data_IF_825949179528
#
_entry.id   IF_825949179528
#
_cell.length_a   1.000
_cell.length_b   1.000
_cell.length_c   1.000
_cell.angle_alpha   90.00
_cell.angle_beta   90.00
_cell.angle_gamma   90.00
#
_symmetry.space_group_name_H-M   'P 1'
#
loop_
_entity.id
_entity.type
_entity.pdbx_description
1 polymer ?
#
# COMPACT_ATOMS: atom_id res chain seq x y z
N UNK A 1 -5.25 3.64 -17.31
CA UNK A 1 -6.21 3.22 -16.45
C UNK A 1 -7.41 3.94 -16.15
N UNK A 2 -8.67 3.19 -16.07
CA UNK A 2 -9.60 4.55 -15.30
C UNK A 2 -10.15 3.60 -14.22
N UNK A 3 -10.28 4.61 -13.37
CA UNK A 3 -11.68 4.26 -12.04
C UNK A 3 -12.67 4.80 -12.26
N UNK A 4 -13.81 3.84 -11.68
CA UNK A 4 -15.11 4.32 -11.65
C UNK A 4 -15.93 4.31 -10.07
N UNK A 5 -15.75 5.14 -9.69
CA UNK A 5 -16.47 4.93 -8.43
C UNK A 5 -18.06 5.03 -7.76
N UNK A 6 -18.41 4.12 -7.29
CA UNK A 6 -19.65 4.28 -7.38
C UNK A 6 -20.33 4.67 -5.77
N UNK A 7 -20.77 5.96 -5.66
CA UNK A 7 -20.81 6.42 -3.92
C UNK A 7 -22.36 7.23 -3.86
N UNK A 8 -22.81 7.69 -3.02
CA UNK A 8 -23.28 8.72 -2.53
C UNK A 8 -23.43 9.87 -2.24
N UNK A 9 -21.89 10.08 -2.09
CA UNK A 9 -21.09 11.12 -1.73
C UNK A 9 -20.14 11.43 -2.85
N UNK A 10 -20.73 11.68 -4.07
CA UNK A 10 -19.16 11.28 -5.72
C UNK A 10 -18.06 13.18 -4.89
N UNK A 11 -18.43 13.85 -4.65
CA UNK A 11 -17.96 14.92 -4.00
C UNK A 11 -16.28 14.43 -3.24
N UNK A 12 -17.28 13.83 -1.93
CA UNK A 12 -15.54 13.38 -1.09
C UNK A 12 -14.72 12.51 -1.88
N UNK A 13 -15.11 12.03 -3.05
CA UNK A 13 -14.64 10.93 -4.09
C UNK A 13 -13.17 12.07 -4.35
N UNK A 14 -13.89 12.90 -5.17
CA UNK A 14 -13.47 14.07 -6.11
C UNK A 14 -12.80 15.10 -5.56
N UNK A 15 -12.87 15.35 -3.99
CA UNK A 15 -11.90 16.70 -3.39
C UNK A 15 -10.79 16.14 -2.91
N UNK A 16 -11.00 14.36 -2.86
CA UNK A 16 -9.06 13.65 -2.28
C UNK A 16 -8.54 14.14 -3.24
N UNK A 17 -8.80 13.93 -4.77
CA UNK A 17 -7.96 14.12 -5.54
C UNK A 17 -7.56 15.57 -6.80
N UNK A 18 -8.44 16.71 -5.85
CA UNK A 18 -8.01 17.76 -7.01
C UNK A 18 -6.41 18.35 -6.92
N UNK A 19 -5.53 18.03 -5.50
CA UNK A 19 -4.30 17.93 -5.61
C UNK A 19 -3.48 17.19 -5.32
N UNK A 20 -2.45 17.02 -5.11
CA UNK A 20 -1.40 15.98 -5.17
C UNK A 20 -0.96 14.95 -6.45
N UNK A 21 -0.05 14.15 -5.98
CA UNK A 21 0.20 13.41 -7.33
C UNK A 21 -0.71 12.57 -8.12
N UNK A 22 -1.97 11.81 -7.55
CA UNK A 22 -2.75 11.10 -8.77
C UNK A 22 -3.61 12.45 -8.66
N UNK A 23 -3.96 13.84 -8.01
CA UNK A 23 -4.61 14.85 -9.05
C UNK A 23 -3.41 15.42 -10.05
N UNK A 24 -2.18 15.04 -10.29
CA UNK A 24 -1.45 15.60 -11.11
C UNK A 24 -1.52 14.48 -11.89
N UNK A 25 -1.35 13.01 -11.95
CA UNK A 25 -1.62 11.73 -13.05
C UNK A 25 -3.19 11.86 -13.81
N UNK A 26 -4.23 12.56 -13.08
CA UNK A 26 -5.39 12.81 -13.57
C UNK A 26 -5.52 13.94 -14.43
N UNK A 27 -5.08 14.94 -14.10
CA UNK A 27 -4.76 16.08 -14.96
C UNK A 27 -4.24 15.80 -16.24
N UNK A 28 -3.14 14.92 -16.30
CA UNK A 28 -1.96 14.55 -17.00
C UNK A 28 -2.48 13.32 -18.56
N UNK A 29 -4.13 12.75 -17.90
CA UNK A 29 -4.51 11.77 -18.48
C UNK A 29 -4.39 10.45 -17.92
N UNK A 30 -2.91 10.32 -17.11
CA UNK A 30 -2.67 8.90 -17.17
C UNK A 30 -3.63 8.20 -15.73
N UNK A 31 -4.49 8.99 -15.27
CA UNK A 31 -5.32 7.94 -14.67
C UNK A 31 -6.73 8.74 -14.66
N UNK A 32 -7.77 7.86 -15.03
CA UNK A 32 -8.86 8.12 -14.83
C UNK A 32 -10.10 8.32 -14.08
N UNK A 33 -10.36 8.98 -13.64
CA UNK A 33 -11.66 9.00 -12.49
C UNK A 33 -12.94 9.28 -12.93
N UNK A 34 -14.24 8.38 -12.57
CA UNK A 34 -15.32 9.17 -13.05
C UNK A 34 -15.99 8.82 -11.68
N UNK A 35 -17.14 9.23 -11.24
CA UNK A 35 -17.96 9.04 -9.93
C UNK A 35 -19.64 9.30 -10.56
N UNK A 36 -20.39 8.02 -10.03
CA UNK A 36 -21.59 7.54 -10.45
C UNK A 36 -22.23 7.78 -8.83
N UNK A 37 -23.62 8.09 -9.09
CA UNK A 37 -24.74 8.34 -7.74
C UNK A 37 -25.49 6.94 -8.32
N UNK A 38 -25.35 6.32 -7.19
CA UNK A 38 -26.67 5.35 -7.54
C UNK A 38 -28.32 5.78 -7.52
N UNK A 39 -28.18 7.12 -6.63
CA UNK A 39 -29.71 8.08 -6.65
C UNK A 39 -29.99 8.55 -8.02
N UNK A 40 -29.40 8.42 -9.09
CA UNK A 40 -29.70 9.03 -10.53
C UNK A 40 -30.40 7.55 -10.93
N UNK A 41 -30.44 6.85 -9.92
CA UNK A 41 -31.14 5.29 -10.70
C UNK A 41 -32.01 4.69 -9.42
N UNK A 42 -31.73 5.68 -9.04
CA UNK A 42 -33.24 5.06 -7.81
C UNK A 42 -34.36 5.29 -7.80
N UNK A 43 -35.46 4.35 -7.75
CA UNK A 43 -37.54 4.34 -8.09
C UNK A 43 -37.70 5.79 -7.15
N UNK A 44 -38.83 5.58 -7.42
CA UNK A 44 -40.26 6.78 -7.06
C UNK A 44 -39.59 8.81 -7.13
N UNK A 45 -40.38 9.22 -6.34
CA UNK A 45 -40.69 10.71 -5.86
C UNK A 45 -38.94 10.95 -4.90
N UNK A 46 -38.60 9.82 -4.31
CA UNK A 46 -37.38 9.95 -3.31
C UNK A 46 -36.48 9.49 -3.80
N UNK A 47 -36.01 9.17 -5.12
CA UNK A 47 -35.02 8.46 -5.65
C UNK A 47 -34.37 7.27 -4.97
N UNK A 48 -35.17 6.34 -4.09
CA UNK A 48 -34.55 5.61 -2.79
C UNK A 48 -33.85 4.40 -3.31
N UNK A 49 -32.67 4.58 -2.36
CA UNK A 49 -31.30 3.47 -2.58
C UNK A 49 -31.11 2.48 -1.86
N UNK A 50 -31.93 2.43 -0.65
CA UNK A 50 -31.44 1.95 0.71
C UNK A 50 -33.08 1.39 0.91
N UNK A 51 -32.84 0.08 1.66
CA UNK A 51 -34.46 -0.26 2.81
C UNK A 51 -34.11 -1.38 3.84
N UNK A 52 -34.78 -1.73 4.80
CA UNK A 52 -34.42 -2.12 5.87
C UNK A 52 -34.43 -3.45 5.32
N UNK A 53 -33.38 -3.77 6.57
CA UNK A 53 -32.27 -5.25 6.38
C UNK A 53 -33.74 -6.25 6.69
N UNK A 54 -33.71 -7.84 5.91
CA UNK A 54 -34.90 -8.38 6.60
C UNK A 54 -33.85 -9.52 7.54
N UNK A 55 -34.31 -9.97 8.33
CA UNK A 55 -34.71 -10.28 9.53
C UNK A 55 -35.03 -9.70 11.03
N UNK A 56 -35.16 -7.76 10.81
CA UNK A 56 -35.26 -7.40 11.59
C UNK A 56 -34.24 -6.61 12.19
N UNK A 57 -32.67 -6.50 11.76
CA UNK A 57 -31.71 -6.40 12.44
C UNK A 57 -31.79 -4.75 12.01
N UNK A 58 -31.22 -3.82 12.89
CA UNK A 58 -31.29 -2.66 12.90
C UNK A 58 -30.39 -1.93 11.83
N UNK A 59 -30.79 -0.80 11.16
CA UNK A 59 -29.85 -0.26 10.11
C UNK A 59 -30.41 -0.11 8.46
N UNK A 60 -29.52 0.20 7.14
CA UNK A 60 -30.53 0.30 6.14
C UNK A 60 -29.57 -0.44 5.42
N UNK A 61 -30.00 -0.76 4.17
CA UNK A 61 -29.00 -2.16 2.95
C UNK A 61 -29.26 -0.95 2.24
N UNK A 62 -28.50 -0.84 1.13
CA UNK A 62 -28.61 -0.40 -0.30
C UNK A 62 -29.20 -1.30 -0.98
N UNK A 63 -30.09 -1.04 -2.05
CA UNK A 63 -30.92 -1.91 -2.64
C UNK A 63 -29.85 -2.32 -3.41
N UNK A 64 -30.31 -3.45 -4.07
CA UNK A 64 -29.86 -4.18 -5.83
C UNK A 64 -30.01 -3.23 -6.63
N UNK A 65 -30.99 -2.79 -7.31
CA UNK A 65 -31.26 -2.29 -8.29
C UNK A 65 -30.44 -1.29 -8.91
N UNK A 66 -30.56 0.25 -8.02
CA UNK A 66 -29.91 1.42 -8.54
C UNK A 66 -28.56 1.03 -8.40
N UNK A 67 -27.90 0.22 -7.54
CA UNK A 67 -26.26 -0.16 -8.21
C UNK A 67 -26.43 -1.18 -9.34
N UNK A 68 -27.01 -2.25 -9.95
CA UNK A 68 -27.51 -2.62 -11.25
C UNK A 68 -27.45 -2.25 -12.13
N UNK A 69 -28.01 -0.99 -11.97
CA UNK A 69 -27.93 0.09 -13.04
C UNK A 69 -27.51 1.05 -13.27
N UNK A 70 -26.51 0.83 -12.19
CA UNK A 70 -25.60 1.97 -12.29
C UNK A 70 -23.75 1.05 -12.93
N UNK A 71 -23.96 -0.24 -12.18
CA UNK A 71 -22.96 -1.18 -13.08
C UNK A 71 -23.21 -1.36 -14.37
N UNK A 72 -24.32 -1.68 -14.44
CA UNK A 72 -24.76 -2.12 -16.08
C UNK A 72 -24.11 -0.84 -17.34
N UNK A 73 -24.54 0.37 -16.67
CA UNK A 73 -24.42 1.58 -17.37
C UNK A 73 -22.80 1.39 -17.90
N UNK A 74 -21.73 0.76 -16.52
CA UNK A 74 -20.32 1.18 -16.72
C UNK A 74 -20.03 -0.11 -17.61
N UNK A 75 -20.31 -1.28 -17.67
CA UNK A 75 -20.38 -2.45 -18.38
C UNK A 75 -20.70 -2.27 -19.65
N UNK A 76 -21.86 -1.87 -20.13
CA UNK A 76 -22.30 -1.56 -21.54
C UNK A 76 -21.12 -0.33 -22.25
N UNK A 77 -20.68 0.64 -21.55
CA UNK A 77 -19.65 1.57 -22.14
C UNK A 77 -18.21 0.86 -21.86
N UNK A 78 -18.20 -0.09 -21.40
CA UNK A 78 -16.78 -0.57 -21.25
C UNK A 78 -15.97 -1.32 -22.57
N UNK A 79 -14.93 -1.15 -22.84
CA UNK A 79 -14.80 -2.30 -23.91
C UNK A 79 -13.87 -3.23 -23.58
N UNK A 80 -13.67 -3.76 -21.94
CA UNK A 80 -13.67 -4.84 -21.79
C UNK A 80 -13.98 -4.90 -20.14
N UNK A 81 -14.42 -6.12 -19.91
CA UNK A 81 -14.96 -6.17 -18.31
C UNK A 81 -14.55 -5.60 -16.98
N UNK A 82 -14.11 -4.66 -16.50
CA UNK A 82 -13.65 -3.81 -15.47
C UNK A 82 -13.79 -4.89 -14.45
N UNK A 83 -12.56 -4.57 -13.56
CA UNK A 83 -13.01 -5.01 -12.49
C UNK A 83 -13.67 -4.67 -10.87
N UNK A 84 -14.74 -5.50 -10.49
CA UNK A 84 -15.70 -4.87 -9.62
C UNK A 84 -15.09 -4.81 -8.23
N UNK A 85 -14.94 -3.98 -7.55
CA UNK A 85 -14.84 -4.05 -6.30
C UNK A 85 -15.39 -3.53 -5.41
N UNK A 86 -16.21 -4.18 -4.30
CA UNK A 86 -16.68 -3.88 -3.09
C UNK A 86 -16.21 -3.58 -1.48
N UNK A 87 -16.23 -2.25 -1.63
CA UNK A 87 -15.26 -2.14 -0.12
C UNK A 87 -16.10 -2.07 1.15
N UNK A 88 -15.30 -2.94 1.60
CA UNK A 88 -15.76 -3.93 2.79
C UNK A 88 -15.11 -4.30 3.89
N UNK A 89 -15.55 -4.20 5.27
CA UNK A 89 -14.45 -4.86 6.49
C UNK A 89 -14.34 -6.52 6.41
N UNK A 90 -15.90 -6.81 5.59
CA UNK A 90 -15.50 -8.55 5.59
C UNK A 90 -14.81 -8.89 4.13
N UNK A 91 -14.12 -8.28 3.45
CA UNK A 91 -13.30 -8.29 2.53
C UNK A 91 -12.00 -8.57 2.41
N UNK A 92 -10.96 -9.03 1.34
CA UNK A 92 -9.58 -9.56 1.70
C UNK A 92 -8.80 -8.32 1.75
N UNK A 93 -8.09 -8.77 2.84
CA UNK A 93 -7.24 -7.18 3.03
C UNK A 93 -6.49 -6.53 2.14
N UNK A 94 -6.44 -5.37 1.82
CA UNK A 94 -5.57 -4.40 1.21
C UNK A 94 -4.31 -5.02 1.28
N UNK A 95 -3.27 -5.09 0.21
CA UNK A 95 -1.60 -4.60 0.81
C UNK A 95 -1.32 -4.24 -0.71
N UNK A 96 -0.24 -3.77 -0.23
CA UNK A 96 0.97 -3.22 -1.78
C UNK A 96 0.94 -4.66 -2.84
N UNK A 97 0.85 -5.98 -2.22
CA UNK A 97 0.68 -6.70 -3.32
C UNK A 97 -0.13 -6.44 -3.94
N UNK A 98 -1.40 -6.76 -3.76
CA UNK A 98 -3.21 -6.69 -4.32
C UNK A 98 -3.18 -4.98 -5.28
N UNK A 99 -2.39 -4.28 -4.69
CA UNK A 99 -2.28 -2.48 -5.20
C UNK A 99 -1.43 -2.93 -6.60
N UNK A 100 -0.45 -3.60 -6.84
CA UNK A 100 0.62 -3.92 -7.58
C UNK A 100 -0.07 -5.10 -8.58
N UNK A 101 -1.10 -5.82 -8.13
CA UNK A 101 -1.66 -7.03 -8.90
C UNK A 101 -2.49 -6.16 -10.32
N UNK A 102 -3.73 -5.62 -9.11
CA UNK A 102 -4.63 -4.44 -9.33
C UNK A 102 -3.90 -3.51 -10.92
N UNK A 103 -3.15 -2.88 -10.39
CA UNK A 103 -2.03 -2.12 -11.51
C UNK A 103 -1.83 -2.85 -12.49
N UNK A 104 -1.09 -3.92 -12.79
CA UNK A 104 -0.63 -4.79 -13.88
C UNK A 104 -1.88 -5.67 -14.49
N UNK A 105 -3.01 -6.10 -14.14
CA UNK A 105 -3.71 -7.05 -14.56
C UNK A 105 -5.05 -6.24 -14.93
N UNK A 106 -5.20 -5.25 -14.43
CA UNK A 106 -7.00 -4.54 -14.76
C UNK A 106 -6.84 -3.58 -15.90
N UNK A 107 -7.19 -3.82 -16.52
CA UNK A 107 -7.79 -2.57 -17.68
C UNK A 107 -8.25 -1.26 -17.04
N UNK A 108 -9.74 -1.35 -16.27
CA UNK A 108 -10.58 -0.66 -15.97
C UNK A 108 -10.73 -1.13 -14.31
N UNK A 109 -10.86 -0.71 -13.40
CA UNK A 109 -11.50 -0.96 -11.96
C UNK A 109 -13.03 0.14 -11.77
N UNK A 110 -13.96 -0.99 -11.19
CA UNK A 110 -15.15 -0.22 -11.00
C UNK A 110 -15.10 -0.16 -9.42
N UNK A 111 -15.08 0.80 -8.27
CA UNK A 111 -15.35 0.67 -6.82
C UNK A 111 -16.24 0.99 -6.32
N UNK A 112 -17.31 -0.05 -5.51
CA UNK A 112 -18.40 0.52 -5.17
C UNK A 112 -18.10 0.75 -3.35
N UNK A 113 -18.51 2.01 -3.09
CA UNK A 113 -18.44 2.90 -2.31
C UNK A 113 -19.88 2.87 -1.51
N UNK A 114 -19.81 1.73 -0.51
CA UNK A 114 -21.10 1.58 0.15
C UNK A 114 -21.32 2.77 1.44
N UNK A 115 -22.88 2.84 1.57
CA UNK A 115 -23.02 3.27 2.98
C UNK A 115 -24.21 2.56 3.68
N UNK A 116 -24.34 2.64 4.88
CA UNK A 116 -25.22 2.16 5.66
C UNK A 116 -24.58 0.62 5.95
N UNK A 117 -25.70 -0.43 6.34
CA UNK A 117 -24.72 -1.87 6.63
C UNK A 117 -24.53 -2.20 5.58
N UNK A 118 -23.87 -1.86 4.25
CA UNK A 118 -23.29 -2.23 3.29
C UNK A 118 -24.47 -2.57 2.07
N UNK A 119 -24.02 -3.84 1.20
CA UNK A 119 -24.96 -3.46 -0.04
C UNK A 119 -25.90 -5.23 -0.02
N UNK A 120 -26.67 -5.35 -1.29
CA UNK A 120 -27.34 -6.43 -1.23
C UNK A 120 -26.86 -7.64 -1.26
N UNK A 121 -26.63 -8.49 -0.61
CA UNK A 121 -25.70 -9.95 -0.86
C UNK A 121 -25.87 -10.31 -2.30
N UNK A 122 -27.64 -10.62 -2.90
CA UNK A 122 -27.89 -11.21 -4.28
C UNK A 122 -27.26 -10.22 -5.53
N UNK A 123 -26.60 -9.17 -5.09
CA UNK A 123 -26.23 -8.33 -6.33
C UNK A 123 -24.96 -8.26 -6.28
N UNK A 124 -23.74 -8.73 -4.96
CA UNK A 124 -22.34 -9.60 -5.05
C UNK A 124 -22.61 -10.87 -5.59
N UNK A 125 -23.39 -11.66 -5.54
CA UNK A 125 -23.54 -12.67 -6.21
C UNK A 125 -23.33 -12.86 -7.70
N UNK A 126 -24.51 -11.97 -7.90
CA UNK A 126 -25.09 -11.96 -9.69
C UNK A 126 -24.09 -11.32 -10.66
N UNK A 127 -22.92 -10.32 -9.78
CA UNK A 127 -22.42 -9.44 -10.87
C UNK A 127 -20.89 -9.88 -10.34
N UNK A 128 -20.63 -11.14 -9.33
CA UNK A 128 -19.04 -11.43 -9.08
C UNK A 128 -18.48 -10.68 -8.80
N UNK A 129 -18.45 -9.76 -7.67
CA UNK A 129 -17.85 -8.49 -6.81
C UNK A 129 -16.83 -9.38 -5.58
N UNK A 130 -16.00 -8.69 -6.22
CA UNK A 130 -14.50 -8.86 -5.02
C UNK A 130 -15.26 -7.71 -3.93
N UNK A 131 -15.26 -8.70 -2.46
CA UNK A 131 -14.62 -7.80 -1.64
C UNK A 131 -13.74 -7.51 -1.19
N UNK A 132 -13.03 -6.27 -0.85
CA UNK A 132 -12.01 -5.44 -0.24
C UNK A 132 -11.79 -4.51 0.91
N UNK A 133 -10.76 -5.09 2.17
CA UNK A 133 -10.84 -4.47 3.31
C UNK A 133 -9.61 -3.59 3.31
N UNK A 134 -9.62 -2.05 3.88
CA UNK A 134 -8.63 -1.59 3.94
C UNK A 134 -8.35 -1.85 5.40
N UNK A 135 -8.61 -2.52 6.51
CA UNK A 135 -8.44 -2.67 7.86
C UNK A 135 -9.12 -3.45 8.57
N UNK A 136 -9.18 -3.22 9.54
CA UNK A 136 -10.00 -4.50 11.01
C UNK A 136 -10.55 -2.92 11.56
N UNK A 137 -11.11 -2.35 11.08
CA UNK A 137 -12.46 -1.22 11.83
C UNK A 137 -13.21 -0.50 10.77
N UNK A 138 -14.12 -0.68 11.41
CA UNK A 138 -15.47 0.30 10.17
C UNK A 138 -15.63 1.77 10.62
N UNK A 139 -16.11 2.02 8.89
CA UNK A 139 -16.38 3.41 8.54
C UNK A 139 -17.42 3.83 8.53
N UNK A 140 -18.29 4.65 8.08
CA UNK A 140 -19.10 5.62 7.90
C UNK A 140 -19.51 5.35 6.61
N UNK A 141 -18.65 4.90 5.46
CA UNK A 141 -18.86 4.83 4.12
C UNK A 141 -17.67 4.12 3.55
N UNK A 142 -17.74 3.55 2.37
CA UNK A 142 -16.95 2.93 1.12
C UNK A 142 -15.74 4.21 0.80
N UNK A 143 -16.22 5.81 1.00
CA UNK A 143 -15.32 6.53 -0.12
C UNK A 143 -14.19 6.96 0.56
N UNK A 144 -13.54 6.74 1.72
CA UNK A 144 -12.23 6.98 2.19
C UNK A 144 -11.47 5.67 1.91
N UNK A 145 -11.98 4.47 1.87
CA UNK A 145 -11.61 3.02 1.20
C UNK A 145 -11.48 3.13 -0.02
N UNK A 146 -12.24 3.68 -0.87
CA UNK A 146 -11.60 3.98 -2.41
C UNK A 146 -10.64 4.75 -2.07
N UNK A 147 -10.84 6.05 -1.73
CA UNK A 147 -9.51 6.89 -2.29
C UNK A 147 -7.91 6.20 -1.37
N UNK A 148 -8.14 5.29 -0.81
CA UNK A 148 -7.01 4.92 -0.21
C UNK A 148 -6.15 3.93 -1.24
N UNK A 149 -7.29 2.60 -2.15
CA UNK A 149 -7.04 1.87 -3.09
C UNK A 149 -6.74 2.50 -4.24
N UNK A 150 -7.37 3.90 -4.31
CA UNK A 150 -6.99 4.29 -5.82
C UNK A 150 -5.59 4.66 -5.83
N UNK A 151 -5.27 5.56 -4.62
CA UNK A 151 -3.92 5.99 -4.25
C UNK A 151 -3.13 5.25 -4.65
N UNK A 152 -3.08 4.46 -4.18
CA UNK A 152 -2.01 3.12 -3.50
C UNK A 152 -1.89 2.51 -5.03
N UNK A 153 -3.03 1.97 -5.71
CA UNK A 153 -3.00 1.31 -7.23
C UNK A 153 -2.06 2.08 -7.82
N UNK A 154 -2.35 3.73 -7.88
CA UNK A 154 -2.06 4.50 -9.28
C UNK A 154 -0.72 4.51 -8.90
N UNK A 155 -0.04 5.03 -8.01
CA UNK A 155 1.51 4.76 -7.67
C UNK A 155 1.99 3.50 -8.21
N UNK A 156 1.75 2.79 -8.56
CA UNK A 156 2.06 1.78 -9.53
C UNK A 156 1.87 2.00 -10.99
N UNK A 157 0.93 2.70 -11.48
CA UNK A 157 0.86 3.18 -13.04
C UNK A 157 1.81 3.69 -13.61
N UNK A 158 2.38 3.41 -14.42
CA UNK A 158 3.59 4.33 -15.57
C UNK A 158 3.38 5.66 -15.73
N UNK A 159 4.29 6.57 -15.14
CA UNK A 159 4.41 7.82 -14.94
C UNK A 159 3.53 8.59 -14.33
N UNK A 160 3.51 7.61 -13.03
CA UNK A 160 2.85 8.55 -12.38
C UNK A 160 3.78 8.89 -11.28
N UNK A 161 4.78 7.98 -11.05
CA UNK A 161 5.77 8.85 -10.05
C UNK A 161 6.87 9.41 -11.14
N UNK A 162 7.57 10.08 -10.72
CA UNK A 162 8.51 11.07 -11.62
C UNK A 162 9.67 10.35 -11.25
N UNK A 163 10.11 9.46 -10.66
CA UNK A 163 11.18 8.55 -10.48
C UNK A 163 10.35 6.84 -10.42
N UNK A 164 10.48 6.15 -11.38
CA UNK A 164 10.33 4.45 -11.19
C UNK A 164 11.01 3.88 -9.88
N UNK A 165 12.22 4.77 -10.04
CA UNK A 165 13.58 4.05 -8.57
C UNK A 165 12.46 3.97 -7.76
N UNK A 166 11.66 5.28 -7.17
CA UNK A 166 11.34 5.92 -5.60
C UNK A 166 10.95 4.36 -5.29
N UNK A 167 9.57 3.86 -6.06
CA UNK A 167 8.87 2.81 -5.52
C UNK A 167 9.88 1.48 -5.40
N UNK A 168 10.61 1.38 -6.15
CA UNK A 168 11.88 0.07 -5.50
C UNK A 168 12.23 0.13 -4.10
N UNK A 169 12.22 1.31 -3.47
CA UNK A 169 12.80 1.44 -1.75
C UNK A 169 11.88 1.77 -1.21
N UNK A 170 10.46 1.45 -1.60
CA UNK A 170 9.20 2.04 -0.55
C UNK A 170 9.22 0.79 0.18
N UNK A 171 8.53 1.03 1.45
CA UNK A 171 8.24 -0.07 2.36
C UNK A 171 6.93 -1.19 1.53
N UNK A 172 7.29 -2.51 1.79
CA UNK A 172 6.67 -3.69 1.14
C UNK A 172 6.83 -4.07 0.01
N UNK A 173 7.86 -3.30 -0.78
CA UNK A 173 8.29 -3.84 -2.47
C UNK A 173 8.89 -5.06 -2.72
N UNK A 174 9.88 -5.33 -1.47
CA UNK A 174 10.70 -6.50 -1.21
C UNK A 174 10.55 -7.14 -0.02
N UNK A 175 8.95 -6.93 0.75
CA UNK A 175 8.72 -7.95 1.48
C UNK A 175 8.95 -6.70 3.16
N UNK A 176 9.64 -6.16 3.15
CA UNK A 176 10.38 -5.39 4.55
C UNK A 176 9.52 -3.94 4.53
N UNK A 177 9.94 -3.46 5.59
CA UNK A 177 9.46 -2.28 5.62
C UNK A 177 10.94 -1.22 5.65
N UNK A 178 10.86 -0.08 5.13
CA UNK A 178 11.86 0.48 4.84
C UNK A 178 12.89 1.48 6.08
N UNK A 179 13.95 1.27 6.31
CA UNK A 179 14.27 1.84 7.05
C UNK A 179 14.60 3.68 7.63
N UNK A 180 15.21 3.83 8.64
CA UNK A 180 14.79 5.21 8.97
C UNK A 180 15.60 5.92 7.82
N UNK A 181 15.34 7.14 7.57
CA UNK A 181 15.27 8.29 6.36
C UNK A 181 16.30 9.36 7.09
N UNK A 182 17.18 9.68 6.79
CA UNK A 182 17.51 11.37 7.26
C UNK A 182 17.70 12.61 6.45
N UNK A 183 17.65 13.62 7.12
CA UNK A 183 17.74 15.06 5.80
C UNK A 183 18.60 16.26 6.54
N UNK A 184 18.52 17.22 5.71
CA UNK A 184 19.65 18.27 6.75
C UNK A 184 18.40 19.17 7.78
N UNK A 185 19.47 19.59 8.76
CA UNK A 185 20.93 19.90 9.31
C UNK A 185 21.41 18.42 9.33
N UNK A 186 22.75 18.23 9.48
CA UNK A 186 23.46 17.08 9.72
C UNK A 186 23.58 16.72 10.82
N UNK A 187 23.39 17.80 11.90
CA UNK A 187 23.10 17.70 13.41
C UNK A 187 21.82 18.07 13.65
N UNK A 188 20.92 17.72 14.49
CA UNK A 188 19.70 18.32 15.05
C UNK A 188 19.52 18.15 16.12
N UNK A 189 19.38 19.43 17.77
CA UNK A 189 19.21 18.84 18.77
C UNK A 189 20.13 18.18 19.15
N UNK A 190 21.82 17.65 18.87
CA UNK A 190 22.70 17.19 19.13
C UNK A 190 22.32 15.60 18.80
N UNK A 191 21.71 15.42 18.02
CA UNK A 191 21.97 14.14 17.36
C UNK A 191 22.31 14.05 15.98
N UNK A 192 23.36 13.27 15.32
CA UNK A 192 23.73 13.16 14.38
C UNK A 192 23.43 12.29 13.65
N UNK A 193 23.35 12.51 11.99
CA UNK A 193 23.35 11.64 11.02
C UNK A 193 24.35 10.84 10.59
N UNK A 194 23.66 9.41 10.88
CA UNK A 194 24.67 8.02 10.80
C UNK A 194 26.27 8.46 9.98
N UNK A 195 27.01 8.09 9.96
CA UNK A 195 28.60 8.63 9.30
C UNK A 195 28.19 7.77 8.21
N UNK A 196 28.42 6.30 8.08
CA UNK A 196 27.90 5.64 7.23
C UNK A 196 27.27 6.63 5.90
N UNK A 197 26.21 7.37 6.31
CA UNK A 197 25.52 7.92 4.77
C UNK A 197 26.85 9.18 4.36
N UNK A 198 27.13 9.49 5.28
CA UNK A 198 28.34 10.88 4.57
C UNK A 198 29.74 10.24 4.25
N UNK A 199 29.86 8.63 4.04
CA UNK A 199 31.37 8.52 3.15
C UNK A 199 31.14 7.96 1.80
N UNK A 200 30.12 8.96 1.40
CA UNK A 200 30.70 8.71 -0.38
C UNK A 200 29.89 7.38 -1.16
N UNK A 201 30.30 6.32 -0.24
CA UNK A 201 30.48 4.86 -0.83
C UNK A 201 29.05 4.64 -0.88
N UNK A 202 28.53 4.40 -1.89
CA UNK A 202 26.80 4.16 -2.41
C UNK A 202 26.92 2.71 -2.03
N UNK A 203 27.82 1.62 -1.99
CA UNK A 203 27.81 0.31 -1.88
C UNK A 203 27.67 0.02 -0.29
N UNK A 204 28.46 0.54 0.60
CA UNK A 204 28.20 0.42 2.07
C UNK A 204 26.83 1.31 2.45
N UNK A 205 26.66 2.69 2.10
CA UNK A 205 24.71 3.05 2.40
C UNK A 205 24.08 2.43 1.80
N UNK A 206 24.06 1.29 0.83
CA UNK A 206 22.81 0.36 0.71
C UNK A 206 22.93 -0.58 1.34
N UNK A 207 23.78 -0.84 1.58
CA UNK A 207 24.12 -2.35 2.26
C UNK A 207 23.72 -1.82 3.98
N UNK A 208 23.67 -0.77 4.61
CA UNK A 208 23.61 -0.02 5.68
C UNK A 208 21.93 0.22 5.54
N UNK A 209 21.04 0.44 4.44
CA UNK A 209 19.74 0.59 4.32
C UNK A 209 19.26 -1.11 4.44
N UNK A 210 20.07 -1.82 3.81
CA UNK A 210 19.15 -2.78 3.75
C UNK A 210 18.91 -3.55 5.42
N UNK A 211 20.43 -3.27 6.31
CA UNK A 211 20.61 -3.97 7.75
C UNK A 211 19.22 -2.84 8.34
N UNK A 212 18.95 -1.93 7.90
CA UNK A 212 18.21 -1.00 8.76
C UNK A 212 16.56 -1.62 8.78
N UNK A 213 16.19 -1.71 7.20
CA UNK A 213 15.09 -2.07 6.75
C UNK A 213 14.92 -3.48 7.55
N UNK A 214 15.74 -4.82 7.62
CA UNK A 214 15.63 -5.94 8.16
C UNK A 214 15.56 -5.56 10.01
N UNK A 215 16.06 -4.78 10.41
CA UNK A 215 15.78 -4.08 11.96
C UNK A 215 14.71 -3.51 12.35
N UNK A 216 14.19 -2.73 11.26
CA UNK A 216 13.26 -2.07 11.71
C UNK A 216 11.67 -3.11 11.27
N UNK A 217 11.81 -4.01 10.58
CA UNK A 217 10.78 -4.90 9.99
C UNK A 217 10.69 -6.15 11.31
N UNK A 218 11.88 -6.05 11.90
CA UNK A 218 12.27 -7.33 12.75
C UNK A 218 11.20 -6.65 14.14
N UNK A 219 11.98 -5.63 14.59
CA UNK A 219 11.05 -4.98 16.05
C UNK A 219 9.88 -3.95 15.57
N UNK A 220 9.02 -4.13 14.40
CA UNK A 220 7.54 -3.08 13.92
C UNK A 220 6.45 -4.09 13.62
N UNK A 221 7.27 -5.29 12.50
CA UNK A 221 5.93 -6.06 11.93
C UNK A 221 6.72 -7.03 11.80
N UNK A 222 7.38 -8.31 12.76
CA UNK A 222 8.15 -9.47 12.76
C UNK A 222 7.05 -10.82 11.81
N UNK A 223 5.77 -10.15 11.79
CA UNK A 223 5.33 -10.80 10.62
C UNK A 223 5.67 -11.00 9.31
N UNK A 224 5.71 -9.75 8.25
CA UNK A 224 6.51 -9.78 7.18
C UNK A 224 7.95 -10.42 7.04
N UNK A 225 8.89 -10.54 8.18
CA UNK A 225 10.10 -11.57 8.18
C UNK A 225 9.46 -12.98 7.65
N UNK A 226 8.61 -13.33 8.22
CA UNK A 226 8.38 -14.89 7.95
C UNK A 226 8.07 -15.01 6.71
N UNK A 227 7.27 -13.42 5.92
CA UNK A 227 6.88 -14.28 4.59
C UNK A 227 8.30 -13.58 3.60
N UNK A 228 9.07 -13.09 4.05
CA UNK A 228 10.08 -13.00 3.34
C UNK A 228 11.18 -13.86 4.02
N UNK A 229 11.08 -14.62 4.83
CA UNK A 229 12.11 -16.11 5.20
C UNK A 229 13.39 -15.32 6.06
N UNK A 230 12.98 -15.82 7.06
CA UNK A 230 14.20 -15.76 8.14
C UNK A 230 16.07 -15.97 7.48
N UNK A 231 15.55 -17.40 6.61
CA UNK A 231 17.03 -17.80 5.47
C UNK A 231 17.30 -16.53 4.74
N UNK A 232 17.13 -16.67 4.07
CA UNK A 232 17.57 -14.90 3.21
C UNK A 232 17.90 -13.68 4.27
N UNK A 233 17.09 -13.97 5.06
CA UNK A 233 17.23 -12.12 6.25
C UNK A 233 18.59 -12.52 7.04
N UNK A 234 18.76 -13.71 7.29
CA UNK A 234 20.23 -14.18 8.02
C UNK A 234 21.61 -14.37 7.15
N UNK A 235 21.18 -14.68 5.84
CA UNK A 235 22.15 -14.68 4.61
C UNK A 235 22.45 -13.32 4.29
N UNK A 236 21.54 -12.26 4.07
CA UNK A 236 21.63 -10.86 3.84
C UNK A 236 22.86 -10.15 4.98
N UNK A 237 22.68 -10.44 6.30
CA UNK A 237 23.43 -10.21 7.16
C UNK A 237 24.83 -10.61 7.38
N UNK A 238 24.82 -12.25 7.08
CA UNK A 238 26.06 -12.40 7.00
C UNK A 238 26.85 -12.50 5.87
N UNK A 239 26.44 -12.52 5.10
CA UNK A 239 27.29 -11.45 3.90
C UNK A 239 27.63 -10.20 3.78
N UNK A 240 27.25 -9.47 4.34
CA UNK A 240 27.21 -7.97 5.02
C UNK A 240 28.11 -7.88 5.69
N UNK A 241 28.67 -8.80 6.68
CA UNK A 241 29.27 -8.93 7.60
C UNK A 241 30.85 -9.25 7.10
N UNK A 242 30.49 -10.36 6.17
CA UNK A 242 31.73 -10.99 5.58
C UNK A 242 32.49 -9.70 5.34
N UNK A 243 31.79 -9.07 3.82
CA UNK A 243 32.05 -8.01 2.94
C UNK A 243 33.11 -7.04 4.01
N UNK A 244 31.95 -6.48 5.23
CA UNK A 244 33.10 -5.51 6.37
C UNK A 244 34.27 -5.92 7.08
N UNK A 245 34.34 -7.05 7.66
CA UNK A 245 35.10 -7.37 8.20
C UNK A 245 36.26 -7.83 6.99
N UNK A 246 35.99 -7.85 5.54
CA UNK A 246 37.34 -7.73 4.72
C UNK A 246 37.64 -6.65 5.02
N UNK A 247 37.07 -5.83 4.38
CA UNK A 247 37.29 -4.41 4.57
C UNK A 247 37.93 -3.74 5.29
N UNK A 248 37.66 -3.66 6.80
CA UNK A 248 38.37 -3.52 7.92
C UNK A 248 40.11 -4.24 7.75
N UNK A 249 40.08 -5.40 7.61
CA UNK A 249 41.50 -5.68 7.39
C UNK A 249 42.53 -4.91 6.09
N UNK A 250 42.30 -4.12 5.23
CA UNK A 250 42.20 -3.43 4.05
C UNK A 250 43.69 -2.38 4.62
N UNK A 251 44.69 -2.56 4.70
CA UNK A 251 45.81 -1.31 5.62
C UNK A 251 45.31 -0.10 4.34
N UNK A 252 45.03 0.00 3.11
CA UNK A 252 44.99 1.30 2.51
C UNK A 252 43.47 1.54 2.53
N UNK A 253 42.95 1.28 3.27
CA UNK A 253 41.17 2.18 3.88
C UNK A 253 41.70 3.30 4.43
N UNK A 254 40.84 4.20 3.63
CA UNK A 254 40.73 5.22 3.92
C UNK A 254 40.32 5.70 6.02
N UNK A 255 40.32 6.43 6.36
CA UNK A 255 39.58 6.81 7.89
C UNK A 255 38.30 6.98 7.73
N UNK A 256 37.42 7.60 7.06
CA UNK A 256 36.11 7.69 6.75
C UNK A 256 35.49 6.62 6.15
N UNK A 257 36.08 5.67 5.17
CA UNK A 257 35.54 4.61 5.24
C UNK A 257 35.71 3.68 6.20
N UNK A 258 36.80 3.73 6.83
CA UNK A 258 37.18 2.65 8.31
C UNK A 258 35.88 3.05 9.53
N UNK A 259 35.83 4.38 9.79
CA UNK A 259 34.87 4.39 10.39
C UNK A 259 33.32 4.09 9.57
N UNK A 260 32.86 4.01 8.83
CA UNK A 260 31.52 3.60 8.49
C UNK A 260 31.40 2.20 8.26
N UNK A 261 32.23 1.81 7.85
CA UNK A 261 32.55 0.28 7.83
C UNK A 261 32.47 -0.33 9.69
N UNK A 262 33.26 -0.03 9.99
CA UNK A 262 32.80 0.03 11.51
C UNK A 262 31.47 -0.04 12.73
N UNK A 263 30.85 1.80 11.78
CA UNK A 263 29.44 1.47 12.02
C UNK A 263 28.30 0.33 11.56
N UNK A 264 28.98 0.14 10.22
CA UNK A 264 28.22 -1.35 9.63
C UNK A 264 28.31 -2.44 10.27
N UNK A 265 29.73 -2.85 10.63
CA UNK A 265 29.67 -3.95 11.33
C UNK A 265 29.22 -4.22 12.92
N UNK A 266 28.88 -3.15 13.38
CA UNK A 266 27.75 -2.81 14.89
C UNK A 266 26.27 -3.14 14.78
N UNK A 267 25.98 -2.48 13.20
CA UNK A 267 24.53 -2.59 12.70
C UNK A 267 24.40 -4.04 12.29
N UNK A 268 24.78 -4.77 11.83
CA UNK A 268 24.97 -5.72 11.17
C UNK A 268 25.20 -6.72 12.01
N UNK A 269 25.57 -6.91 13.40
CA UNK A 269 25.72 -8.10 14.30
C UNK A 269 24.63 -7.82 15.36
N UNK A 270 24.17 -6.62 15.72
CA UNK A 270 22.83 -5.96 15.89
C UNK A 270 21.34 -6.76 15.52
N UNK A 271 21.48 -6.64 14.13
CA UNK A 271 20.43 -6.80 13.54
C UNK A 271 20.57 -9.03 13.51
N UNK A 272 21.70 -9.46 13.32
CA UNK A 272 21.90 -10.65 13.70
C UNK A 272 21.74 -11.53 14.61
N UNK A 273 21.73 -10.75 15.82
CA UNK A 273 21.17 -11.07 17.10
C UNK A 273 19.81 -10.86 17.03
N UNK A 274 19.20 -10.15 17.01
CA UNK A 274 17.81 -9.43 16.64
C UNK A 274 17.08 -10.42 15.57
N UNK A 275 17.61 -10.58 14.57
CA UNK A 275 16.70 -11.77 13.47
C UNK A 275 16.69 -13.26 14.51
N UNK A 276 17.42 -13.88 15.24
CA UNK A 276 17.71 -15.24 16.35
C UNK A 276 16.41 -14.88 16.84
N UNK A 277 16.78 -13.90 18.10
CA UNK A 277 15.50 -13.63 18.44
C UNK A 277 13.86 -13.92 18.60
N UNK A 278 13.87 -12.87 17.18
CA UNK A 278 12.66 -13.25 16.42
C UNK A 278 12.23 -14.61 15.99
N UNK A 279 13.04 -15.07 15.35
CA UNK A 279 13.30 -16.47 15.18
C UNK A 279 12.49 -17.74 15.98
N UNK A 280 13.63 -17.54 17.37
CA UNK A 280 13.05 -18.31 18.35
C UNK A 280 11.52 -18.26 19.07
N UNK A 281 10.86 -17.05 19.19
CA UNK A 281 10.25 -16.26 19.63
C UNK A 281 8.85 -16.97 18.60
N UNK A 282 8.65 -17.24 17.54
CA UNK A 282 7.85 -17.32 16.21
C UNK A 282 7.86 -18.95 16.64
N UNK A 283 8.50 -19.81 16.85
CA UNK A 283 9.11 -21.00 17.13
C UNK A 283 9.39 -21.45 15.85
N UNK A 284 10.20 -21.06 14.68
CA UNK A 284 11.03 -21.41 13.82
C UNK A 284 12.49 -21.74 14.00
#
# INVERSE_FOLDING_TARGET
>A
MKFTVVSLMPELVRSAFQNGLVGQAIAKGLVGLETLNPREFGEGVHRSVDDRVFGGADGMLMQPEPLAKCLDKVLESSTSRPRVIHLSPRGTPFSDRLAREIASTASDVVLVASRYAGVDQRWLDEYQVEEISVGDYVLSGGELPACILIDAVARHLPGVLGNSASSVKDSFHDGLLEGPQYTRPQVWRGRDVPAILLCGDQKLIADFEKLQALKVTAERRPELLEAFGFKPAQQMVSDITNKVSTMLRDPGLSATRKTAAMELEVVAKGVGQLLREVKALRGH
#
